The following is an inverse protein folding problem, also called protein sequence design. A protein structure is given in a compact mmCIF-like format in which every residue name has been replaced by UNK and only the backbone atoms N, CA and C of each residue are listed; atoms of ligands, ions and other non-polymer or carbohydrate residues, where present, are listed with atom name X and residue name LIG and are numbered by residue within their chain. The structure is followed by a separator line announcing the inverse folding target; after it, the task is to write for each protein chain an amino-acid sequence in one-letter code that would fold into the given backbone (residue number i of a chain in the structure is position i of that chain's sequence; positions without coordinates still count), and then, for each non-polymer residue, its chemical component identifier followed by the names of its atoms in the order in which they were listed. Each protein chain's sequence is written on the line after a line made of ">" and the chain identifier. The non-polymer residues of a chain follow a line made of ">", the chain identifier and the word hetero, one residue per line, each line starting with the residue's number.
data_IF_702132613172
#
_entry.id   IF_702132613172
#
_cell.length_a   1.000
_cell.length_b   1.000
_cell.length_c   1.000
_cell.angle_alpha   90.00
_cell.angle_beta   90.00
_cell.angle_gamma   90.00
#
_symmetry.space_group_name_H-M   'P 1'
#
loop_
_entity.id
_entity.type
_entity.pdbx_description
1 polymer ?
#
# COMPACT_ATOMS: atom_id res chain seq x y z
N UNK A 1 66.21 1.47 20.51
CA UNK A 1 67.29 0.14 19.68
C UNK A 1 66.48 -0.83 19.16
N UNK A 2 65.62 -0.49 18.08
CA UNK A 2 66.49 -0.76 17.00
C UNK A 2 66.06 -0.17 15.56
N UNK A 3 66.98 0.21 14.83
CA UNK A 3 66.08 0.85 13.34
C UNK A 3 65.85 0.35 12.18
N UNK A 4 64.94 0.43 11.22
CA UNK A 4 65.16 0.19 9.84
C UNK A 4 64.09 1.23 8.83
N UNK A 5 65.18 1.91 8.14
CA UNK A 5 64.87 3.09 7.27
C UNK A 5 64.20 2.45 6.31
N UNK A 6 63.19 3.30 5.71
CA UNK A 6 63.22 3.18 4.82
C UNK A 6 62.69 4.75 3.90
N UNK A 7 64.18 5.23 3.28
CA UNK A 7 64.58 6.58 3.03
C UNK A 7 63.07 6.89 1.85
N UNK A 8 62.35 7.88 1.96
CA UNK A 8 62.87 9.42 1.14
C UNK A 8 62.94 9.33 -0.16
N UNK A 9 61.90 10.20 -1.01
CA UNK A 9 61.83 11.59 -1.00
C UNK A 9 62.15 12.57 -2.53
N UNK A 10 62.21 13.39 -2.74
CA UNK A 10 61.75 13.89 -4.54
C UNK A 10 62.62 14.98 -4.72
N UNK A 11 62.70 15.71 -5.86
CA UNK A 11 63.11 16.49 -6.62
C UNK A 11 62.81 16.97 -7.71
N UNK A 12 62.18 17.65 -8.39
CA UNK A 12 61.99 19.55 -8.49
C UNK A 12 63.00 19.82 -9.72
N UNK A 13 62.34 20.38 -10.29
CA UNK A 13 62.95 22.10 -11.86
C UNK A 13 63.88 21.62 -12.52
N UNK A 14 63.78 21.57 -13.70
CA UNK A 14 64.27 22.61 -14.93
C UNK A 14 62.84 23.55 -16.10
N UNK A 15 63.06 24.82 -15.84
CA UNK A 15 63.34 25.65 -16.68
C UNK A 15 63.18 25.19 -18.16
N UNK A 16 62.59 26.28 -18.90
CA UNK A 16 62.17 27.39 -18.99
C UNK A 16 61.31 27.54 -20.74
N UNK A 17 60.97 28.72 -21.03
CA UNK A 17 61.14 29.14 -22.06
C UNK A 17 59.44 29.42 -23.24
N UNK A 18 58.92 30.55 -23.36
CA UNK A 18 58.32 31.08 -24.06
C UNK A 18 56.77 31.03 -24.71
N UNK A 19 56.21 31.72 -25.12
CA UNK A 19 55.75 32.59 -25.81
C UNK A 19 53.82 33.03 -25.92
N UNK A 20 53.24 33.47 -25.39
CA UNK A 20 52.00 34.29 -25.18
C UNK A 20 51.59 34.55 -26.73
N UNK A 21 50.43 33.81 -27.34
CA UNK A 21 50.16 34.49 -28.34
C UNK A 21 48.50 34.51 -28.08
N UNK A 22 47.91 35.35 -28.18
CA UNK A 22 46.56 35.56 -27.80
C UNK A 22 46.33 35.80 -29.16
N UNK A 23 45.27 34.85 -30.00
CA UNK A 23 44.57 35.01 -31.09
C UNK A 23 42.95 34.99 -31.15
N UNK A 24 42.51 36.16 -31.15
CA UNK A 24 41.16 36.50 -31.27
C UNK A 24 40.70 36.21 -32.60
N UNK A 25 40.14 34.68 -32.49
CA UNK A 25 39.39 34.13 -33.55
C UNK A 25 37.99 34.26 -33.61
N UNK A 26 37.54 35.77 -34.23
CA UNK A 26 35.85 35.71 -34.00
C UNK A 26 36.25 35.11 -35.55
N UNK A 27 35.23 34.12 -36.09
CA UNK A 27 35.10 33.53 -37.55
C UNK A 27 33.74 32.73 -37.03
N UNK A 28 32.59 33.23 -37.53
CA UNK A 28 31.38 32.65 -37.42
C UNK A 28 31.13 30.62 -38.28
N UNK A 29 30.91 29.92 -37.47
CA UNK A 29 30.27 28.80 -38.48
C UNK A 29 28.93 28.72 -37.44
N UNK A 30 27.68 28.47 -37.71
CA UNK A 30 26.13 28.45 -37.01
C UNK A 30 26.60 26.78 -37.67
N UNK A 31 26.78 26.46 -36.81
CA UNK A 31 26.59 24.76 -36.60
C UNK A 31 25.45 25.36 -34.90
N UNK A 32 24.49 25.27 -36.51
CA UNK A 32 22.91 24.90 -35.58
C UNK A 32 22.74 23.75 -35.26
N UNK A 33 23.47 23.11 -34.06
CA UNK A 33 22.71 21.91 -33.76
C UNK A 33 21.28 22.20 -33.14
N UNK A 34 20.84 22.44 -34.46
CA UNK A 34 19.08 22.25 -33.78
C UNK A 34 19.20 20.57 -33.00
N UNK A 35 19.00 20.99 -31.57
CA UNK A 35 18.77 20.24 -31.03
C UNK A 35 16.87 20.48 -31.47
N UNK A 36 16.86 20.34 -32.43
CA UNK A 36 15.11 19.57 -32.30
C UNK A 36 15.24 18.57 -31.53
N UNK A 37 14.83 19.25 -30.11
CA UNK A 37 14.12 19.04 -28.88
C UNK A 37 12.18 18.87 -29.76
N UNK A 38 12.62 17.90 -30.41
CA UNK A 38 10.59 17.06 -30.50
C UNK A 38 10.11 17.02 -29.45
N UNK A 39 10.03 18.09 -29.17
CA UNK A 39 8.89 18.35 -27.98
C UNK A 39 7.34 17.88 -28.54
N UNK A 40 7.36 16.72 -28.39
CA UNK A 40 6.08 15.75 -28.85
C UNK A 40 5.30 16.39 -27.63
N UNK A 41 4.27 17.25 -27.94
CA UNK A 41 3.30 18.22 -27.23
C UNK A 41 2.93 16.51 -26.77
N UNK A 42 2.76 16.35 -24.80
CA UNK A 42 2.61 15.74 -23.92
C UNK A 42 1.15 16.03 -23.76
N UNK A 43 0.46 15.04 -24.15
CA UNK A 43 -0.95 15.16 -24.62
C UNK A 43 -1.47 15.00 -22.94
N UNK A 44 -2.27 16.02 -22.62
CA UNK A 44 -2.95 16.15 -21.27
C UNK A 44 -3.20 14.82 -20.38
N UNK A 45 -2.97 14.34 -19.50
CA UNK A 45 -3.49 13.21 -18.72
C UNK A 45 -5.28 13.39 -17.99
N UNK A 46 -5.83 12.07 -18.91
CA UNK A 46 -7.36 12.50 -18.46
C UNK A 46 -7.36 11.38 -17.79
N UNK A 47 -8.56 11.08 -17.01
CA UNK A 47 -9.30 9.94 -16.14
C UNK A 47 -10.37 9.38 -17.46
N UNK A 48 -10.13 8.05 -17.65
CA UNK A 48 -11.20 7.25 -18.54
C UNK A 48 -11.82 6.55 -17.75
N UNK A 49 -11.87 6.41 -16.45
CA UNK A 49 -12.85 5.68 -15.91
C UNK A 49 -12.49 5.74 -14.12
N UNK A 50 -13.64 5.45 -13.37
CA UNK A 50 -13.01 5.49 -11.87
C UNK A 50 -14.11 4.05 -11.47
N UNK A 51 -13.40 3.39 -10.35
CA UNK A 51 -13.90 2.38 -9.54
C UNK A 51 -14.24 3.03 -8.49
N UNK A 52 -15.07 3.22 -7.55
CA UNK A 52 -16.84 3.21 -7.95
C UNK A 52 -16.72 4.31 -8.93
N UNK A 53 -17.35 3.66 -10.04
CA UNK A 53 -17.94 5.01 -10.93
C UNK A 53 -18.67 6.23 -10.26
N UNK A 54 -18.67 7.38 -11.29
CA UNK A 54 -19.86 8.19 -10.28
C UNK A 54 -20.63 8.34 -10.18
N UNK A 55 -21.47 8.42 -9.50
CA UNK A 55 -23.14 8.32 -8.87
C UNK A 55 -23.09 6.87 -8.08
N UNK A 56 -22.34 6.26 -8.26
CA UNK A 56 -22.52 4.72 -8.12
C UNK A 56 -23.13 4.66 -6.45
N UNK A 57 -24.00 3.88 -6.53
CA UNK A 57 -25.07 3.45 -5.33
C UNK A 57 -25.01 2.10 -4.67
N UNK A 58 -25.41 1.77 -3.54
CA UNK A 58 -24.77 0.57 -2.75
C UNK A 58 -23.05 -0.17 -3.05
N UNK A 59 -22.46 0.87 -2.72
CA UNK A 59 -20.93 0.44 -2.54
C UNK A 59 -20.65 -0.28 -1.38
N UNK A 60 -20.04 -1.39 -1.56
CA UNK A 60 -19.86 -2.09 -0.52
C UNK A 60 -18.63 -1.53 0.34
N UNK A 61 -18.89 -1.43 1.92
CA UNK A 61 -17.56 -0.45 2.56
C UNK A 61 -16.57 -1.25 3.24
N UNK A 62 -16.19 -2.38 2.65
CA UNK A 62 -15.07 -3.34 2.58
C UNK A 62 -15.07 -4.88 1.82
N UNK A 63 -14.17 -5.18 0.92
CA UNK A 63 -14.15 -6.56 0.40
C UNK A 63 -13.59 -8.19 1.24
N UNK A 64 -13.84 -8.79 1.50
CA UNK A 64 -12.66 -9.61 1.99
C UNK A 64 -12.37 -10.59 0.90
N UNK A 65 -11.40 -10.61 1.13
CA UNK A 65 -10.57 -11.76 -0.22
C UNK A 65 -9.74 -12.32 0.88
N UNK A 66 -9.65 -13.79 1.30
CA UNK A 66 -9.22 -14.83 1.58
C UNK A 66 -9.38 -14.51 2.99
N UNK A 67 -10.22 -14.11 3.58
CA UNK A 67 -10.38 -14.20 5.07
C UNK A 67 -9.56 -12.59 5.62
N UNK A 68 -9.19 -12.10 5.10
CA UNK A 68 -8.80 -10.48 4.98
C UNK A 68 -9.75 -9.45 4.76
N UNK A 69 -9.73 -8.84 5.26
CA UNK A 69 -10.97 -7.92 5.41
C UNK A 69 -9.97 -6.76 4.76
N UNK A 70 -10.74 -5.69 3.60
CA UNK A 70 -10.15 -4.61 3.67
C UNK A 70 -10.80 -3.41 3.18
N UNK A 71 -10.93 -2.38 2.96
CA UNK A 71 -11.23 -1.22 3.21
C UNK A 71 -12.11 -1.32 1.31
N UNK A 72 -12.78 -0.81 0.86
CA UNK A 72 -13.29 -0.72 -0.28
C UNK A 72 -12.37 0.24 -1.34
N UNK A 73 -11.21 -0.34 -2.22
CA UNK A 73 -10.56 0.47 -3.13
C UNK A 73 -11.17 1.39 -3.91
N UNK A 74 -11.07 2.55 -3.97
CA UNK A 74 -11.41 3.91 -4.97
C UNK A 74 -9.94 3.75 -5.69
N UNK A 75 -10.64 4.18 -7.13
CA UNK A 75 -9.68 3.84 -8.09
C UNK A 75 -9.65 4.50 -9.04
N UNK A 76 -8.91 5.26 -9.75
CA UNK A 76 -8.98 5.94 -11.18
C UNK A 76 -7.87 5.77 -12.14
N UNK A 77 -8.37 5.25 -13.53
CA UNK A 77 -7.97 4.75 -14.49
C UNK A 77 -7.57 5.98 -15.31
N UNK A 78 -6.69 6.14 -16.33
CA UNK A 78 -5.82 7.45 -16.77
C UNK A 78 -5.70 6.90 -18.29
N UNK A 79 -5.86 7.49 -19.23
CA UNK A 79 -5.16 7.65 -20.87
C UNK A 79 -3.88 7.39 -20.79
N UNK A 80 -3.13 7.28 -19.68
CA UNK A 80 -1.29 7.53 -20.16
C UNK A 80 -1.05 7.28 -19.24
N UNK A 81 0.24 7.11 -18.64
CA UNK A 81 1.38 6.23 -17.26
C UNK A 81 1.44 7.87 -16.71
N UNK A 82 1.06 7.67 -15.19
CA UNK A 82 1.51 8.99 -14.41
C UNK A 82 2.27 9.00 -13.57
N UNK A 83 2.77 9.97 -13.32
CA UNK A 83 3.77 10.17 -12.44
C UNK A 83 3.29 9.49 -10.81
N UNK A 84 3.65 8.46 -10.19
CA UNK A 84 3.11 8.11 -8.94
C UNK A 84 3.52 8.85 -7.89
N UNK A 85 4.52 9.97 -7.48
CA UNK A 85 4.82 10.66 -6.31
C UNK A 85 4.19 11.74 -6.59
N UNK A 86 3.85 12.56 -8.11
CA UNK A 86 2.22 13.26 -7.70
C UNK A 86 1.16 13.39 -7.39
N UNK A 87 1.01 11.36 -7.22
CA UNK A 87 -0.43 10.98 -6.99
C UNK A 87 -0.18 10.56 -5.31
N UNK A 88 0.98 10.00 -5.30
CA UNK A 88 1.42 9.86 -3.89
C UNK A 88 1.86 10.69 -3.03
N UNK A 89 0.91 11.93 -3.20
CA UNK A 89 1.46 12.93 -1.76
C UNK A 89 1.25 12.64 -0.26
N UNK A 90 1.91 11.75 0.34
CA UNK A 90 2.58 11.51 1.92
C UNK A 90 3.44 12.29 2.38
N UNK A 91 4.00 13.27 1.22
CA UNK A 91 4.82 14.46 1.79
C UNK A 91 4.56 15.28 2.58
N UNK A 92 4.63 15.65 4.00
CA UNK A 92 5.10 16.67 4.94
C UNK A 92 4.56 18.30 4.34
N UNK A 93 3.48 19.00 4.17
CA UNK A 93 3.45 20.50 3.73
C UNK A 93 2.72 20.15 2.52
N UNK A 94 2.68 19.15 1.73
CA UNK A 94 2.21 19.04 0.28
C UNK A 94 0.76 19.10 0.57
N UNK A 95 -0.26 19.45 -0.77
CA UNK A 95 -1.39 19.54 -0.56
C UNK A 95 -1.97 17.95 -0.84
N UNK A 96 -2.80 17.06 -0.40
CA UNK A 96 -2.99 16.07 -1.13
C UNK A 96 -3.28 16.07 -2.40
N UNK A 97 -3.33 15.23 -3.52
CA UNK A 97 -3.17 14.91 -5.01
C UNK A 97 -4.55 14.41 -4.68
N UNK A 98 -4.29 13.36 -4.38
CA UNK A 98 -5.60 12.32 -4.65
C UNK A 98 -6.80 12.19 -2.97
N UNK A 99 -7.54 12.77 -2.42
CA UNK A 99 -8.36 12.72 -1.82
C UNK A 99 -9.42 11.86 -1.45
N UNK A 100 -10.00 11.29 -0.29
CA UNK A 100 -11.66 11.01 -0.52
C UNK A 100 -12.09 11.55 0.97
N UNK A 101 -13.38 11.99 0.87
CA UNK A 101 -13.98 13.02 1.63
C UNK A 101 -15.35 12.06 2.10
N UNK A 102 -15.77 12.78 3.46
CA UNK A 102 -17.37 12.31 3.48
C UNK A 102 -18.35 13.10 3.33
N UNK A 103 -19.42 13.24 3.44
CA UNK A 103 -20.56 13.85 3.16
C UNK A 103 -20.60 15.16 4.00
N UNK A 104 -19.71 14.97 4.96
CA UNK A 104 -19.32 16.30 6.05
C UNK A 104 -18.00 16.94 5.71
N UNK A 105 -17.04 16.58 4.69
CA UNK A 105 -15.91 17.18 4.33
C UNK A 105 -14.62 16.47 4.92
N UNK A 106 -15.20 15.58 6.03
CA UNK A 106 -13.89 15.17 6.40
C UNK A 106 -13.21 13.94 5.51
N UNK A 107 -11.95 13.89 5.63
CA UNK A 107 -10.85 13.48 4.97
C UNK A 107 -10.82 11.89 5.62
N UNK A 108 -11.40 11.00 4.54
CA UNK A 108 -10.74 9.26 4.72
C UNK A 108 -9.50 9.41 4.77
N UNK A 109 -8.71 9.04 5.84
CA UNK A 109 -7.27 8.60 5.98
C UNK A 109 -7.06 7.17 5.30
N UNK A 110 -6.20 6.92 4.16
CA UNK A 110 -6.02 5.67 3.62
C UNK A 110 -4.77 6.34 2.71
N UNK A 111 -4.09 5.05 2.04
CA UNK A 111 -2.98 4.84 0.84
C UNK A 111 -3.14 4.89 -0.29
N UNK A 112 -2.69 5.69 -1.45
CA UNK A 112 -2.58 5.63 -2.45
C UNK A 112 -1.54 4.92 -2.98
N UNK A 113 -1.80 4.11 -3.96
CA UNK A 113 -1.23 2.98 -5.27
C UNK A 113 -1.61 3.36 -6.26
N UNK A 114 -0.10 3.00 -7.07
CA UNK A 114 -0.57 2.75 -8.65
C UNK A 114 -0.39 1.62 -9.21
N UNK A 115 -0.64 0.66 -10.02
CA UNK A 115 -0.42 -0.24 -10.79
C UNK A 115 0.95 0.02 -11.53
N UNK A 116 1.17 -1.46 -11.80
CA UNK A 116 2.60 -1.79 -12.61
C UNK A 116 3.00 -0.64 -13.59
N UNK A 117 1.99 -0.34 -14.27
CA UNK A 117 1.51 0.43 -15.85
C UNK A 117 1.38 1.89 -15.16
N UNK A 118 1.68 2.27 -14.16
CA UNK A 118 1.28 3.54 -14.00
C UNK A 118 0.16 4.41 -14.19
N UNK A 119 -1.07 3.60 -14.89
CA UNK A 119 -1.86 4.21 -15.14
C UNK A 119 -3.14 4.09 -14.38
N UNK A 120 -3.32 3.43 -13.14
CA UNK A 120 -4.25 3.25 -12.86
C UNK A 120 -4.14 3.58 -10.83
N UNK A 121 -4.73 5.01 -10.47
CA UNK A 121 -4.39 5.04 -8.94
C UNK A 121 -5.31 4.39 -7.91
N UNK A 122 -4.58 3.72 -7.26
CA UNK A 122 -5.62 3.16 -6.22
C UNK A 122 -5.90 3.69 -4.74
N UNK A 123 -7.12 4.61 -4.31
CA UNK A 123 -7.23 4.76 -3.02
C UNK A 123 -7.63 3.81 -1.27
N UNK A 124 -6.93 2.87 -1.13
CA UNK A 124 -7.10 2.51 0.13
C UNK A 124 -7.56 2.56 1.40
N UNK A 125 -8.15 2.64 1.95
CA UNK A 125 -9.36 3.43 3.18
C UNK A 125 -8.25 2.47 4.55
N UNK A 126 -7.89 3.38 5.69
CA UNK A 126 -7.93 2.40 6.54
C UNK A 126 -8.57 1.46 6.95
N UNK A 127 -8.27 0.39 7.37
CA UNK A 127 -9.79 -0.55 8.02
C UNK A 127 -9.76 -0.36 9.04
N UNK A 128 -11.06 -0.61 9.13
CA UNK A 128 -12.13 -0.32 8.03
C UNK A 128 -12.69 0.93 8.68
N UNK A 129 -13.03 2.18 7.45
CA UNK A 129 -12.71 3.45 7.56
C UNK A 129 -14.10 3.92 7.17
N UNK A 130 -14.66 3.31 6.29
CA UNK A 130 -16.38 3.95 5.15
C UNK A 130 -16.95 3.11 6.35
N UNK A 131 -18.17 4.22 6.60
CA UNK A 131 -19.36 4.13 7.27
C UNK A 131 -20.51 3.94 6.39
N UNK A 132 -21.10 3.20 6.43
CA UNK A 132 -22.54 2.47 6.00
C UNK A 132 -23.51 3.83 5.67
N UNK A 133 -24.09 3.42 4.82
CA UNK A 133 -25.03 4.63 4.74
C UNK A 133 -24.56 6.08 4.04
N UNK A 134 -23.51 6.03 3.46
CA UNK A 134 -22.38 7.77 3.51
C UNK A 134 -21.92 7.96 2.29
N UNK A 135 -22.51 9.13 1.84
CA UNK A 135 -21.87 9.46 0.25
C UNK A 135 -20.53 9.72 0.52
N UNK A 136 -19.45 9.58 -0.09
CA UNK A 136 -18.00 9.86 -0.67
C UNK A 136 -17.64 10.50 -2.04
N UNK A 137 -16.94 11.50 -1.74
CA UNK A 137 -16.30 11.89 -2.80
C UNK A 137 -15.05 12.17 -3.07
N UNK A 138 -14.56 11.27 -3.99
CA UNK A 138 -13.09 10.91 -4.25
C UNK A 138 -12.61 12.51 -5.00
N UNK A 139 -10.96 13.28 -5.09
CA UNK A 139 -10.84 14.10 -5.75
C UNK A 139 -9.73 14.18 -5.95
N UNK A 140 -9.16 14.47 -7.26
CA UNK A 140 -8.18 14.12 -7.77
C UNK A 140 -7.86 15.79 -8.32
N UNK A 141 -6.57 16.37 -7.70
CA UNK A 141 -6.14 17.82 -8.06
C UNK A 141 -5.67 17.83 -9.47
N UNK A 142 -5.12 19.04 -9.58
CA UNK A 142 -4.52 19.19 -11.19
C UNK A 142 -3.02 19.43 -11.05
N UNK A 143 -2.58 19.12 -9.59
CA UNK A 143 -1.19 18.73 -9.19
C UNK A 143 -0.29 17.63 -9.57
N UNK A 144 -1.43 16.37 -10.27
CA UNK A 144 -1.29 14.98 -10.73
C UNK A 144 -0.94 15.32 -12.16
N UNK A 145 0.23 14.74 -12.06
CA UNK A 145 1.33 14.80 -13.76
C UNK A 145 1.38 13.44 -14.29
N UNK A 146 1.44 13.63 -15.30
CA UNK A 146 1.85 12.60 -16.33
C UNK A 146 3.19 12.11 -15.77
N UNK A 147 3.72 11.17 -16.14
CA UNK A 147 5.48 10.71 -16.42
C UNK A 147 6.47 11.61 -17.28
N UNK A 148 5.36 12.41 -18.26
CA UNK A 148 5.85 13.48 -18.97
C UNK A 148 5.72 14.99 -18.57
N UNK A 149 5.17 14.66 -17.33
CA UNK A 149 5.26 16.28 -16.73
C UNK A 149 4.07 17.14 -16.87
N UNK A 150 3.28 16.90 -17.77
CA UNK A 150 2.08 17.01 -18.26
C UNK A 150 0.96 17.11 -17.07
N UNK A 151 0.57 18.33 -16.70
CA UNK A 151 -0.20 18.46 -15.86
C UNK A 151 -1.91 17.96 -16.00
N UNK A 152 -2.94 17.53 -15.03
CA UNK A 152 -4.30 17.21 -14.96
C UNK A 152 -4.97 18.77 -15.47
N UNK A 153 -5.21 18.78 -16.84
CA UNK A 153 -6.00 20.47 -17.17
C UNK A 153 -7.02 20.70 -16.15
N UNK A 154 -8.23 19.72 -15.57
CA UNK A 154 -9.06 19.81 -14.13
C UNK A 154 -9.06 19.03 -13.52
N UNK A 155 -9.48 19.88 -11.92
CA UNK A 155 -9.57 19.20 -10.83
C UNK A 155 -10.55 17.66 -11.59
N UNK A 156 -10.47 16.32 -11.08
CA UNK A 156 -11.74 15.48 -11.49
C UNK A 156 -12.23 14.91 -10.16
N UNK A 157 -13.52 15.25 -10.17
CA UNK A 157 -14.32 15.20 -8.70
C UNK A 157 -15.40 13.57 -9.22
N UNK A 158 -15.47 12.70 -8.47
CA UNK A 158 -16.75 11.47 -8.27
C UNK A 158 -17.04 11.38 -7.32
N UNK A 159 -18.68 11.23 -6.84
CA UNK A 159 -19.16 10.40 -6.43
C UNK A 159 -19.86 9.23 -5.69
N UNK A 160 -20.09 8.48 -4.84
CA UNK A 160 -19.97 7.09 -4.51
C UNK A 160 -21.01 7.33 -3.37
N UNK A 161 -21.85 6.41 -3.23
CA UNK A 161 -22.41 6.26 -1.61
C UNK A 161 -22.30 4.66 -1.36
N UNK A 162 -22.21 4.41 -0.21
CA UNK A 162 -22.16 3.21 1.06
C UNK A 162 -23.42 2.66 0.73
N UNK A 163 -23.34 0.91 1.04
CA UNK A 163 -24.50 0.93 1.33
C UNK A 163 -24.68 0.88 2.76
N UNK A 164 -26.24 0.09 3.19
CA UNK A 164 -26.35 0.90 4.90
C UNK A 164 -26.28 0.15 5.28
N UNK A 165 -25.51 -1.35 5.20
CA UNK A 165 -25.11 -2.36 6.00
C UNK A 165 -23.59 -2.54 5.62
N UNK A 166 -22.81 -2.33 6.74
CA UNK A 166 -21.12 -2.79 6.48
C UNK A 166 -21.18 -4.06 6.20
N UNK A 167 -20.76 -4.28 4.92
CA UNK A 167 -19.70 -5.49 4.55
C UNK A 167 -18.57 -6.56 5.76
N UNK A 168 -19.64 -7.62 6.85
CA UNK A 168 -19.17 -8.19 7.21
C UNK A 168 -18.88 -9.51 6.70
N UNK A 169 -16.88 -9.94 6.95
CA UNK A 169 -16.67 -10.81 5.34
C UNK A 169 -17.58 -12.12 5.91
N UNK A 170 -17.76 -12.39 7.31
CA UNK A 170 -18.03 -13.61 7.78
C UNK A 170 -19.65 -13.48 8.89
N UNK A 171 -20.20 -14.38 8.52
CA UNK A 171 -21.50 -14.44 10.00
C UNK A 171 -20.79 -15.26 11.31
N UNK A 172 -20.79 -14.79 12.63
CA UNK A 172 -19.94 -15.42 12.95
C UNK A 172 -20.75 -16.81 13.31
N UNK A 173 -19.48 -18.18 12.98
CA UNK A 173 -19.53 -19.38 13.32
C UNK A 173 -20.42 -19.73 14.39
N UNK A 174 -21.75 -20.38 14.89
CA UNK A 174 -21.85 -20.32 16.33
C UNK A 174 -20.81 -21.88 15.89
N UNK A 175 -19.89 -22.37 16.95
CA UNK A 175 -19.23 -23.11 17.30
C UNK A 175 -19.87 -24.22 18.30
N UNK A 176 -21.31 -23.91 18.41
CA UNK A 176 -22.06 -24.15 19.63
C UNK A 176 -21.57 -24.17 20.57
N UNK A 177 -22.39 -24.97 21.74
CA UNK A 177 -21.83 -25.28 23.26
C UNK A 177 -21.49 -26.55 23.19
N UNK A 178 -19.84 -26.59 23.21
CA UNK A 178 -19.65 -28.49 23.62
C UNK A 178 -20.60 -28.97 25.01
N UNK A 179 -21.15 -29.92 24.03
CA UNK A 179 -21.93 -30.95 25.25
C UNK A 179 -20.89 -32.04 26.01
N UNK A 180 -21.20 -32.10 27.34
CA UNK A 180 -21.10 -33.11 27.94
C UNK A 180 -19.98 -34.71 27.12
N UNK A 181 -19.01 -34.50 27.03
CA UNK A 181 -18.51 -35.46 26.41
C UNK A 181 -18.65 -37.06 27.57
N UNK A 182 -18.13 -38.28 27.41
CA UNK A 182 -17.83 -39.37 28.02
C UNK A 182 -17.07 -39.79 27.01
N UNK A 183 -15.64 -39.78 27.72
CA UNK A 183 -14.38 -40.69 27.95
C UNK A 183 -14.90 -42.17 27.79
N UNK A 184 -14.86 -42.33 26.46
CA UNK A 184 -15.25 -44.34 26.56
C UNK A 184 -13.97 -44.93 26.20
N UNK A 185 -13.01 -45.16 26.91
CA UNK A 185 -11.57 -45.47 26.90
C UNK A 185 -11.68 -47.39 27.12
N UNK A 186 -11.32 -47.80 26.27
CA UNK A 186 -11.13 -49.13 26.30
C UNK A 186 -10.12 -50.12 27.51
N UNK A 187 -9.08 -48.74 27.59
CA UNK A 187 -7.98 -49.06 28.50
C UNK A 187 -7.76 -47.93 29.65
N UNK A 188 -7.29 -48.07 30.64
CA UNK A 188 -7.44 -46.85 32.06
C UNK A 188 -7.11 -45.40 31.25
N UNK A 189 -7.93 -44.70 31.95
CA UNK A 189 -7.21 -43.20 32.04
C UNK A 189 -6.31 -42.87 32.88
N UNK A 190 -5.43 -42.47 32.44
CA UNK A 190 -4.33 -41.63 33.60
C UNK A 190 -3.91 -40.40 33.61
N UNK A 191 -4.53 -39.74 35.01
CA UNK A 191 -3.86 -38.45 35.55
C UNK A 191 -2.90 -38.17 36.08
N UNK A 192 -1.78 -37.02 35.28
CA UNK A 192 -0.99 -36.70 36.14
C UNK A 192 -1.29 -36.22 37.73
N UNK A 193 -0.89 -36.51 38.76
CA UNK A 193 -0.91 -35.80 39.86
C UNK A 193 -0.52 -34.04 40.31
N UNK A 194 -1.24 -33.60 40.51
CA UNK A 194 -2.71 -33.55 40.88
C UNK A 194 -3.96 -32.96 39.89
N UNK A 195 -4.23 -33.87 39.05
CA UNK A 195 -5.51 -33.21 38.25
C UNK A 195 -7.04 -33.37 38.75
N UNK A 196 -7.71 -32.42 38.74
CA UNK A 196 -9.31 -32.75 38.95
C UNK A 196 -9.74 -33.65 37.80
N UNK A 197 -10.64 -34.66 37.65
CA UNK A 197 -11.86 -34.39 37.09
C UNK A 197 -13.37 -34.58 37.33
N UNK A 198 -13.65 -33.11 36.54
CA UNK A 198 -14.87 -32.70 36.81
C UNK A 198 -16.45 -33.20 36.45
N UNK A 199 -15.87 -34.29 35.29
CA UNK A 199 -16.67 -34.77 34.69
C UNK A 199 -17.41 -36.26 34.50
N UNK A 200 -18.43 -36.73 33.75
CA UNK A 200 -18.34 -38.03 34.09
C UNK A 200 -17.60 -39.50 33.07
N UNK A 201 -17.02 -40.47 34.15
CA UNK A 201 -16.22 -41.48 33.65
C UNK A 201 -16.83 -42.75 33.17
N UNK A 202 -17.01 -43.12 32.11
CA UNK A 202 -17.65 -44.22 31.63
C UNK A 202 -16.53 -44.60 31.32
N UNK A 203 -16.44 -46.40 32.31
CA UNK A 203 -15.54 -47.51 32.19
C UNK A 203 -16.80 -48.76 31.83
N UNK A 204 -16.30 -49.08 30.76
CA UNK A 204 -16.88 -50.63 30.08
C UNK A 204 -16.21 -51.71 30.98
N UNK A 205 -16.73 -52.92 31.24
CA UNK A 205 -16.42 -53.92 32.26
C UNK A 205 -15.01 -54.63 31.40
N UNK A 206 -14.24 -55.25 32.08
CA UNK A 206 -12.72 -55.44 32.09
C UNK A 206 -13.13 -56.70 32.91
N UNK A 207 -12.46 -57.86 33.28
CA UNK A 207 -12.08 -58.94 33.79
C UNK A 207 -12.00 -58.43 35.23
N UNK A 208 -11.89 -56.96 35.66
CA UNK A 208 -11.17 -56.73 36.85
C UNK A 208 -11.65 -55.05 37.10
N UNK A 209 -11.35 -54.58 38.40
CA UNK A 209 -11.58 -52.88 38.84
C UNK A 209 -11.23 -52.17 37.61
N UNK A 210 -11.66 -51.52 37.24
CA UNK A 210 -11.51 -50.35 35.95
C UNK A 210 -11.21 -48.95 36.55
N UNK A 211 -11.51 -48.52 37.91
CA UNK A 211 -11.40 -47.36 38.33
C UNK A 211 -10.69 -48.00 40.08
N UNK A 212 -9.60 -47.54 40.30
CA UNK A 212 -8.85 -47.53 41.72
C UNK A 212 -9.70 -46.43 42.36
N UNK A 213 -10.13 -46.44 43.55
CA UNK A 213 -10.06 -45.32 44.63
C UNK A 213 -9.42 -45.54 45.37
N UNK A 214 -8.33 -44.54 46.43
CA UNK A 214 -7.31 -44.69 47.19
C UNK A 214 -8.46 -44.47 48.44
N UNK A 215 -8.67 -44.87 49.21
CA UNK A 215 -9.45 -44.69 50.74
C UNK A 215 -8.35 -43.35 51.30
#
# INVERSE_FOLDING_TARGET
>A
MNKFDRRWKPLACAMALLMSMAVAACGGGAHTTLLAVSSVASANPTVVSTNPADNASNVATSTNTNNVLSGTVVSASFNQAMDPTTLNSAVPGALPTYTVNDSLGLNVPGTVAMNAANTVASFTPGMPVLLPGTRYTATLSTAARSAAGAALATAVTWSFSTSQSPFTAQAPVALGKAGTFAILSKTGVTDVYASAINGDVGASPITGAAIGLKS
#
